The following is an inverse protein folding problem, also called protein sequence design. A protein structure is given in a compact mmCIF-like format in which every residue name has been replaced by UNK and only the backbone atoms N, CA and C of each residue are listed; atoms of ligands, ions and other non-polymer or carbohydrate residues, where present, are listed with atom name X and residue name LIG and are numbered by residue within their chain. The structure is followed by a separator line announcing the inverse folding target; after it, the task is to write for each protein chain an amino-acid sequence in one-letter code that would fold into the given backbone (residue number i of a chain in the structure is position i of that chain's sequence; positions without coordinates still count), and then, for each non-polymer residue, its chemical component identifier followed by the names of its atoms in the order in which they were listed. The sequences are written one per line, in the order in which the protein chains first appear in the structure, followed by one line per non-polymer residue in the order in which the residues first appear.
data_IF_426888295862
#
_entry.id   IF_426888295862
#
_cell.length_a   1.000
_cell.length_b   1.000
_cell.length_c   1.000
_cell.angle_alpha   90.00
_cell.angle_beta   90.00
_cell.angle_gamma   90.00
#
_symmetry.space_group_name_H-M   'P 1'
#
loop_
_entity.id
_entity.type
_entity.pdbx_description
1 polymer ?
#
# COMPACT_ATOMS: atom_id res chain seq x y z
N UNK A 1 12.82 1.36 17.33
CA UNK A 1 13.00 1.45 16.22
C UNK A 1 12.80 0.34 15.49
N UNK A 2 12.05 0.19 14.56
CA UNK A 2 11.55 -1.16 13.81
C UNK A 2 13.04 -0.83 12.41
N UNK A 3 13.15 -3.06 12.76
CA UNK A 3 14.68 -2.97 12.30
C UNK A 3 13.94 -2.77 10.41
N UNK A 4 15.28 -2.20 9.73
CA UNK A 4 14.94 -1.57 8.56
C UNK A 4 15.79 -2.59 7.70
N UNK A 5 15.29 -3.76 8.30
CA UNK A 5 15.56 -4.90 6.65
C UNK A 5 14.20 -4.94 5.32
N UNK A 6 14.98 -4.81 4.44
CA UNK A 6 13.76 -4.74 3.48
C UNK A 6 12.92 -5.93 3.27
N UNK A 7 11.67 -6.08 4.11
CA UNK A 7 10.83 -6.86 4.22
C UNK A 7 9.63 -6.71 3.19
N UNK A 8 10.03 -7.50 1.96
CA UNK A 8 9.01 -7.42 0.70
C UNK A 8 7.44 -7.07 0.89
N UNK A 9 6.85 -8.11 2.54
CA UNK A 9 5.78 -7.52 3.07
C UNK A 9 5.09 -6.24 3.31
N UNK A 10 6.38 -5.71 3.74
CA UNK A 10 5.75 -3.97 3.35
C UNK A 10 5.67 -3.04 2.10
N UNK A 11 5.97 -3.84 0.86
CA UNK A 11 5.82 -2.92 -0.62
C UNK A 11 4.10 -3.65 -0.69
N UNK A 12 3.54 -2.15 -0.86
CA UNK A 12 1.79 -2.01 -0.53
C UNK A 12 1.55 -2.62 -2.51
N UNK A 13 0.14 -3.27 -2.65
CA UNK A 13 0.00 -3.49 -4.11
C UNK A 13 0.15 -2.61 -5.07
N UNK A 14 0.65 -1.63 -4.72
CA UNK A 14 0.03 -0.32 -5.57
C UNK A 14 1.99 0.71 -5.28
N UNK A 15 2.86 0.07 -5.01
CA UNK A 15 4.45 0.27 -4.82
C UNK A 15 4.53 0.79 -3.80
N UNK A 16 3.60 1.37 -2.43
CA UNK A 16 4.49 2.37 -1.72
C UNK A 16 4.72 1.23 -0.75
N UNK A 17 6.02 1.37 -0.26
CA UNK A 17 6.58 1.21 0.62
C UNK A 17 5.98 1.89 2.30
N UNK A 18 5.19 0.86 2.72
CA UNK A 18 4.20 0.98 4.53
C UNK A 18 5.24 1.93 5.53
N UNK A 19 6.31 0.94 5.53
CA UNK A 19 7.75 1.58 6.15
C UNK A 19 7.72 3.01 6.75
N UNK A 20 7.30 3.95 5.17
CA UNK A 20 7.57 5.13 5.07
C UNK A 20 6.19 5.67 5.57
N UNK A 21 4.79 5.14 5.82
CA UNK A 21 3.22 5.38 5.61
C UNK A 21 3.23 5.98 7.18
N UNK A 22 2.67 7.07 7.59
CA UNK A 22 2.68 7.77 8.58
C UNK A 22 1.80 6.79 9.81
N UNK A 23 0.90 6.00 8.45
CA UNK A 23 -0.15 5.17 9.51
C UNK A 23 0.45 3.37 9.94
N UNK A 24 1.83 3.38 9.33
CA UNK A 24 2.20 2.07 10.01
C UNK A 24 3.84 2.52 11.02
N UNK A 25 4.27 3.89 11.04
CA UNK A 25 5.00 4.11 11.54
C UNK A 25 4.55 4.72 13.61
N UNK A 26 3.14 5.42 13.42
CA UNK A 26 2.58 4.98 14.60
C UNK A 26 2.30 3.99 15.45
N UNK A 27 2.68 4.67 17.31
CA UNK A 27 3.05 4.10 18.40
C UNK A 27 1.30 3.19 18.56
N UNK A 28 0.46 4.07 18.19
CA UNK A 28 -0.88 3.66 19.16
C UNK A 28 -1.60 3.13 17.48
N UNK A 29 -2.48 2.46 17.55
CA UNK A 29 -3.61 1.28 17.16
C UNK A 29 -2.83 1.42 15.44
N UNK A 30 -1.32 0.97 15.73
CA UNK A 30 -0.14 0.63 14.56
C UNK A 30 -0.62 -0.39 13.34
N UNK A 31 -0.88 0.68 11.68
CA UNK A 31 -1.22 -0.20 10.73
C UNK A 31 -0.36 -1.02 10.53
N UNK A 32 -1.03 -2.19 10.06
CA UNK A 32 0.02 -3.52 10.10
C UNK A 32 0.49 -3.65 8.55
N UNK A 33 0.58 -2.35 7.36
CA UNK A 33 0.83 -2.26 6.35
C UNK A 33 -0.43 -2.94 5.32
N UNK A 34 0.13 -2.44 4.30
CA UNK A 34 -1.17 -2.77 3.26
C UNK A 34 -1.37 -4.27 3.02
N UNK A 35 -0.37 -4.73 3.46
CA UNK A 35 -0.45 -6.52 3.01
C UNK A 35 -0.85 -7.34 4.26
N UNK A 36 -0.49 -6.50 5.48
CA UNK A 36 -1.11 -7.27 7.19
C UNK A 36 -2.30 -7.49 6.83
N UNK A 37 -2.72 -7.48 8.29
CA UNK A 37 -3.80 -7.87 8.96
C UNK A 37 -5.08 -6.53 9.47
N UNK A 38 -6.19 -6.86 9.14
CA UNK A 38 -7.21 -6.05 8.94
C UNK A 38 -7.42 -4.84 10.27
N UNK A 39 -7.19 -6.25 11.34
CA UNK A 39 -7.24 -5.54 12.94
C UNK A 39 -7.34 -4.45 13.01
N UNK A 40 -5.80 -3.74 12.62
CA UNK A 40 -5.48 -2.40 13.36
C UNK A 40 -5.78 -1.08 12.03
N UNK A 41 -6.06 -1.36 11.25
CA UNK A 41 -5.79 -0.38 9.89
C UNK A 41 -6.88 0.10 9.90
N UNK A 42 -6.32 1.88 9.45
CA UNK A 42 -7.03 2.61 9.53
C UNK A 42 -8.46 2.55 7.96
N UNK A 43 -9.63 2.72 8.29
CA UNK A 43 -10.33 3.63 7.11
C UNK A 43 -10.24 3.40 6.13
N UNK A 44 -9.34 4.49 5.98
CA UNK A 44 -8.55 4.92 4.67
C UNK A 44 -7.65 3.20 4.26
N UNK A 45 -7.10 3.21 4.69
CA UNK A 45 -6.35 1.73 4.42
C UNK A 45 -7.10 0.54 4.26
N UNK A 46 -8.05 0.40 4.39
CA UNK A 46 -9.05 -0.58 4.56
C UNK A 46 -9.97 -0.45 3.55
N UNK A 47 -10.15 0.85 2.68
CA UNK A 47 -11.33 1.19 1.75
C UNK A 47 -10.73 1.53 0.75
N UNK A 48 -8.85 1.50 0.79
CA UNK A 48 -8.38 2.02 -0.61
C UNK A 48 -8.30 1.62 -1.69
N UNK A 49 -9.05 2.54 -3.08
CA UNK A 49 -9.20 2.39 -4.15
C UNK A 49 -8.07 1.79 -5.18
N UNK A 50 -7.35 1.96 -5.04
CA UNK A 50 -6.06 1.21 -5.58
C UNK A 50 -6.26 -0.19 -5.22
N UNK A 51 -5.83 -0.60 -3.90
CA UNK A 51 -5.28 -1.84 -3.34
C UNK A 51 -6.47 -2.80 -3.83
N UNK A 52 -8.22 -2.10 -3.49
CA UNK A 52 -9.20 -2.78 -3.95
C UNK A 52 -9.83 -2.74 -5.45
N UNK A 53 -8.63 -2.07 -6.38
CA UNK A 53 -9.08 -2.14 -7.73
C UNK A 53 -9.14 -3.74 -8.28
N UNK A 54 -10.61 -3.59 -9.20
CA UNK A 54 -10.25 -4.76 -9.63
C UNK A 54 -9.46 -5.30 -11.16
N UNK A 55 -9.03 -4.16 -11.50
CA UNK A 55 -7.95 -4.28 -12.47
C UNK A 55 -6.90 -4.91 -11.90
N UNK A 56 -5.96 -4.42 -10.66
CA UNK A 56 -4.77 -4.91 -10.25
C UNK A 56 -5.16 -6.65 -9.63
N UNK A 57 -6.65 -6.89 -8.74
CA UNK A 57 -7.24 -8.28 -8.46
C UNK A 57 -6.95 -9.26 -10.07
N UNK A 58 -6.84 -8.79 -11.06
CA UNK A 58 -6.38 -9.59 -12.47
C UNK A 58 -5.08 -9.97 -12.96
N UNK A 59 -3.78 -8.91 -12.48
CA UNK A 59 -2.59 -8.95 -11.78
C UNK A 59 -1.78 -10.34 -11.31
N UNK A 60 -0.94 -10.74 -12.37
CA UNK A 60 -0.79 -12.52 -11.92
C UNK A 60 0.10 -12.07 -10.60
N UNK A 61 0.96 -10.88 -10.42
CA UNK A 61 1.59 -10.66 -9.38
C UNK A 61 1.30 -9.45 -8.46
N UNK A 62 -0.34 -9.48 -8.78
CA UNK A 62 -1.30 -8.67 -7.43
C UNK A 62 -0.37 -7.03 -7.07
N UNK A 63 0.25 -6.73 -8.34
CA UNK A 63 0.78 -5.69 -7.84
C UNK A 63 0.75 -4.52 -9.03
N UNK A 64 0.46 -3.43 -8.82
CA UNK A 64 0.02 -2.00 -9.96
C UNK A 64 0.97 -2.23 -11.35
N UNK A 65 2.06 -2.48 -11.24
CA UNK A 65 3.64 -2.14 -12.14
C UNK A 65 3.29 -3.07 -13.44
N UNK A 66 2.20 -4.15 -13.22
CA UNK A 66 1.65 -5.38 -14.61
C UNK A 66 0.54 -4.67 -14.67
N UNK A 67 0.24 -3.68 -14.41
CA UNK A 67 -1.35 -3.34 -14.62
C UNK A 67 -1.62 -3.13 -15.80
N UNK A 68 -2.37 -3.32 -16.66
CA UNK A 68 -2.59 -2.56 -17.98
C UNK A 68 -2.64 -0.88 -18.21
N UNK A 69 -3.21 -0.71 -17.30
CA UNK A 69 -3.12 1.17 -17.22
C UNK A 69 -2.15 1.43 -16.46
N UNK A 70 -1.14 0.90 -16.19
CA UNK A 70 -0.09 1.61 -15.20
C UNK A 70 1.13 3.02 -16.23
N UNK A 71 0.94 4.01 -15.74
CA UNK A 71 0.78 4.34 -14.46
C UNK A 71 -0.61 5.01 -14.46
N UNK A 72 -1.58 4.44 -13.22
CA UNK A 72 -2.87 5.22 -13.47
C UNK A 72 -3.22 6.16 -13.12
N UNK A 73 -4.21 7.33 -13.08
CA UNK A 73 -4.38 8.59 -12.84
C UNK A 73 -4.42 8.64 -11.22
N UNK A 74 -4.93 7.31 -10.69
CA UNK A 74 -4.64 7.17 -9.08
C UNK A 74 -3.19 6.84 -8.18
N UNK A 75 -2.21 6.40 -9.25
CA UNK A 75 -0.97 6.30 -9.11
C UNK A 75 0.00 7.42 -9.09
N UNK A 76 -0.90 8.34 -10.27
CA UNK A 76 0.07 9.29 -10.05
C UNK A 76 -0.41 10.36 -8.81
N UNK A 77 -1.76 10.68 -8.85
CA UNK A 77 -1.99 11.16 -7.47
C UNK A 77 -1.27 10.81 -6.18
N UNK A 78 -1.41 9.08 -5.65
CA UNK A 78 -0.51 8.84 -4.66
C UNK A 78 0.86 9.34 -4.84
N UNK A 79 1.55 9.12 -6.08
CA UNK A 79 3.25 9.50 -5.64
C UNK A 79 3.08 11.35 -5.45
N UNK A 80 2.27 11.84 -5.83
CA UNK A 80 2.30 13.57 -5.63
C UNK A 80 2.19 13.64 -4.11
N UNK A 81 1.52 12.72 -3.39
CA UNK A 81 1.27 12.74 -1.94
C UNK A 81 2.46 12.35 -1.10
N UNK A 82 3.28 11.04 -1.77
CA UNK A 82 4.07 11.18 -0.98
C UNK A 82 6.15 11.38 -1.76
N UNK A 83 5.80 12.02 -2.40
CA UNK A 83 6.82 13.22 -3.03
C UNK A 83 6.87 14.74 -2.40
#
# INVERSE_FOLDING_TARGET
MKNNSLNSTLIAPCGMNCGICLAYQRDKNTCSGCLGENSYKPPYCLHCIIKNCEILAQTSSGFCYECIKYPCKRLRQLDKRYR
#
